data_IF_282418385076
#
_entry.id   IF_282418385076
#
_cell.length_a   1.000
_cell.length_b   1.000
_cell.length_c   1.000
_cell.angle_alpha   90.00
_cell.angle_beta   90.00
_cell.angle_gamma   90.00
#
_symmetry.space_group_name_H-M   'P 1'
#
loop_
_entity.id
_entity.type
_entity.pdbx_description
1 polymer ?
#
# COMPACT_ATOMS: atom_id res chain seq x y z
N UNK A 1 12.97 -5.44 5.03
CA UNK A 1 11.96 -6.18 4.31
C UNK A 1 10.55 -5.99 3.80
N UNK A 2 9.79 -5.58 4.26
CA UNK A 2 8.60 -5.30 3.62
C UNK A 2 8.77 -4.67 2.04
N UNK A 3 10.11 -3.29 1.97
CA UNK A 3 10.27 -2.52 1.05
C UNK A 3 10.43 -3.89 -0.34
N UNK A 4 11.29 -4.87 0.29
CA UNK A 4 11.92 -5.67 -1.07
C UNK A 4 10.57 -6.50 -1.45
N UNK A 5 9.69 -6.76 -0.62
CA UNK A 5 8.90 -8.00 -0.94
C UNK A 5 8.14 -7.01 -2.50
N UNK A 6 7.87 -5.91 -2.35
CA UNK A 6 6.91 -5.39 -3.91
C UNK A 6 8.00 -5.63 -5.00
N UNK A 7 9.16 -5.92 -4.73
CA UNK A 7 10.08 -6.25 -6.20
C UNK A 7 10.40 -8.08 -6.37
N UNK A 8 9.82 -8.67 -5.40
CA UNK A 8 9.37 -10.17 -5.27
C UNK A 8 8.36 -9.95 -6.01
N UNK A 9 7.36 -9.57 -6.51
CA UNK A 9 6.15 -9.67 -6.67
C UNK A 9 5.71 -9.41 -8.41
N UNK A 10 5.11 -10.48 -9.18
CA UNK A 10 5.20 -9.98 -10.87
C UNK A 10 4.59 -8.21 -10.70
N UNK A 11 4.93 -7.89 -12.04
CA UNK A 11 4.28 -6.79 -12.06
C UNK A 11 2.69 -7.00 -12.66
N UNK A 12 1.54 -6.04 -12.42
CA UNK A 12 0.49 -6.21 -12.83
C UNK A 12 0.31 -5.44 -13.95
N UNK A 13 -1.04 -5.36 -14.37
CA UNK A 13 -1.62 -4.88 -16.00
C UNK A 13 -2.51 -3.46 -14.86
N UNK A 14 -2.85 -2.54 -15.42
CA UNK A 14 -3.22 -1.77 -15.12
C UNK A 14 -3.59 -0.60 -16.16
N UNK A 15 -5.05 0.37 -16.09
CA UNK A 15 -5.27 0.89 -16.91
C UNK A 15 -4.71 2.23 -17.25
N UNK A 16 -3.88 2.65 -18.75
CA UNK A 16 -2.73 3.56 -18.70
C UNK A 16 -3.33 4.75 -17.98
N UNK A 17 -2.64 5.66 -17.24
CA UNK A 17 -3.33 7.18 -16.85
C UNK A 17 -4.31 6.69 -15.65
N UNK A 18 -4.53 5.50 -15.22
CA UNK A 18 -5.46 5.73 -14.05
C UNK A 18 -4.73 6.02 -13.33
N UNK A 19 -5.25 7.14 -12.02
CA UNK A 19 -4.67 7.29 -10.49
C UNK A 19 -4.75 6.08 -10.10
N UNK A 20 -6.15 5.31 -10.05
CA UNK A 20 -6.23 4.32 -8.91
C UNK A 20 -5.59 2.62 -9.50
N UNK A 21 -4.58 2.67 -10.52
CA UNK A 21 -4.00 2.11 -11.17
C UNK A 21 -5.39 0.41 -11.34
N UNK A 22 -6.09 1.03 -12.14
CA UNK A 22 -7.58 0.05 -12.07
C UNK A 22 -7.33 -1.22 -13.21
N UNK A 23 -7.48 -2.02 -12.68
CA UNK A 23 -8.04 -3.41 -13.64
C UNK A 23 -8.39 -3.34 -14.77
N UNK A 24 -7.53 -3.23 -15.77
CA UNK A 24 -8.51 -3.48 -17.34
C UNK A 24 -9.64 -4.85 -17.71
N UNK A 25 -9.35 -5.83 -16.87
CA UNK A 25 -10.03 -6.73 -16.90
C UNK A 25 -11.48 -6.69 -15.70
N UNK A 26 -10.83 -6.33 -14.69
CA UNK A 26 -12.51 -5.76 -13.80
C UNK A 26 -13.07 -4.53 -13.83
N UNK A 27 -13.91 -4.29 -15.14
CA UNK A 27 -14.56 -2.98 -15.38
C UNK A 27 -15.76 -3.11 -14.13
N UNK A 28 -15.86 -4.05 -13.18
CA UNK A 28 -17.00 -3.91 -12.13
C UNK A 28 -16.68 -3.08 -10.94
N UNK A 29 -14.80 -2.73 -10.41
CA UNK A 29 -14.26 -2.40 -10.08
C UNK A 29 -13.37 -0.87 -10.37
N UNK A 30 -13.72 -0.46 -12.05
CA UNK A 30 -13.14 1.17 -12.44
C UNK A 30 -13.75 1.86 -11.25
N UNK A 31 -12.21 3.16 -11.59
CA UNK A 31 -12.49 4.27 -11.03
C UNK A 31 -13.94 4.91 -11.98
N UNK A 32 -14.87 5.84 -11.40
CA UNK A 32 -15.94 6.54 -11.88
C UNK A 32 -15.30 7.40 -13.56
N UNK A 33 -13.64 8.14 -13.58
CA UNK A 33 -13.13 8.56 -14.47
C UNK A 33 -12.65 7.00 -15.87
N UNK A 34 -12.31 6.16 -15.49
CA UNK A 34 -12.38 4.71 -16.17
C UNK A 34 -13.61 4.93 -16.62
N UNK A 35 -14.43 4.40 -15.77
CA UNK A 35 -15.97 4.21 -16.60
C UNK A 35 -16.14 5.22 -17.76
N UNK A 36 -16.08 6.68 -17.58
CA UNK A 36 -16.68 8.13 -18.16
C UNK A 36 -16.01 7.82 -19.59
N UNK A 37 -14.68 7.26 -19.70
CA UNK A 37 -13.85 7.55 -20.49
C UNK A 37 -13.65 5.97 -21.53
N UNK A 38 -14.09 5.08 -21.24
CA UNK A 38 -13.73 3.07 -21.50
C UNK A 38 -14.92 2.48 -21.99
N UNK A 39 -16.03 3.05 -21.21
CA UNK A 39 -17.49 2.28 -21.08
C UNK A 39 -17.72 1.50 -22.63
N UNK A 40 -17.47 2.36 -23.47
CA UNK A 40 -17.79 1.89 -25.05
C UNK A 40 -16.58 0.97 -26.07
N UNK A 41 -15.32 0.92 -25.23
CA UNK A 41 -14.09 0.80 -26.21
C UNK A 41 -13.40 0.35 -24.78
N UNK A 42 -12.05 -0.18 -25.30
CA UNK A 42 -11.34 -0.62 -24.42
C UNK A 42 -10.32 0.14 -24.07
N UNK A 43 -9.63 0.26 -22.89
CA UNK A 43 -8.23 1.10 -22.24
C UNK A 43 -7.36 0.35 -22.94
N UNK A 44 -6.31 1.50 -22.84
CA UNK A 44 -4.65 1.23 -23.00
C UNK A 44 -4.67 0.29 -22.27
N UNK A 45 -3.76 -0.52 -22.00
CA UNK A 45 -2.94 -1.25 -20.99
C UNK A 45 -1.49 -1.08 -20.96
N UNK A 46 -1.28 -1.04 -19.52
CA UNK A 46 0.64 -0.66 -19.15
C UNK A 46 0.88 -1.50 -17.99
N UNK A 47 2.00 -2.52 -17.79
CA UNK A 47 2.74 -2.93 -17.02
C UNK A 47 2.82 -2.55 -16.11
N UNK A 48 2.29 -2.39 -14.64
CA UNK A 48 3.01 -1.56 -13.46
C UNK A 48 3.76 -2.33 -12.24
N UNK A 49 4.48 -2.19 -12.14
CA UNK A 49 5.50 -3.14 -10.90
C UNK A 49 4.41 -3.00 -9.63
N UNK A 50 4.19 -3.81 -8.86
CA UNK A 50 3.82 -3.57 -7.40
C UNK A 50 4.49 -2.20 -6.57
N UNK A 51 3.61 -1.47 -5.85
CA UNK A 51 4.52 -0.60 -5.07
C UNK A 51 4.37 -1.10 -3.34
N UNK A 52 5.28 -0.18 -2.26
CA UNK A 52 4.71 -0.38 -1.29
C UNK A 52 4.61 1.30 -0.93
N UNK A 53 3.39 1.55 -0.52
CA UNK A 53 2.85 2.80 -0.11
C UNK A 53 2.63 2.90 1.37
N UNK A 54 3.21 3.74 2.28
CA UNK A 54 3.51 3.53 3.61
C UNK A 54 2.75 4.66 4.10
N UNK A 55 1.70 4.20 5.22
CA UNK A 55 0.73 4.85 6.15
C UNK A 55 1.51 5.29 7.30
N UNK A 56 1.88 6.40 7.67
CA UNK A 56 2.59 6.80 9.16
C UNK A 56 1.30 6.74 9.71
N UNK A 57 1.93 6.14 10.88
CA UNK A 57 0.99 6.69 12.03
C UNK A 57 0.44 7.46 12.40
N UNK A 58 0.94 8.76 12.35
CA UNK A 58 0.36 10.22 12.72
C UNK A 58 -0.16 10.63 11.18
N UNK A 59 -0.94 10.10 10.26
CA UNK A 59 -1.56 10.55 9.16
C UNK A 59 -3.05 10.52 10.07
N UNK A 60 -3.33 11.89 9.13
CA UNK A 60 -4.49 12.30 9.83
C UNK A 60 -5.85 12.01 8.73
N UNK A 61 -7.02 11.71 8.86
CA UNK A 61 -7.96 10.84 8.25
C UNK A 61 -7.98 11.58 6.76
N UNK A 62 -8.28 12.93 6.72
CA UNK A 62 -8.11 13.38 5.70
C UNK A 62 -6.59 12.59 4.49
N UNK A 63 -6.09 12.55 4.87
CA UNK A 63 -4.46 11.66 4.49
C UNK A 63 -4.60 10.68 4.22
N UNK A 64 -5.14 9.94 4.75
CA UNK A 64 -5.53 8.50 4.48
C UNK A 64 -6.81 8.41 3.48
N UNK A 65 -8.11 8.82 3.74
CA UNK A 65 -8.66 8.94 2.37
C UNK A 65 -8.96 9.61 1.57
N UNK A 66 -8.14 11.01 1.61
CA UNK A 66 -8.34 12.17 0.76
C UNK A 66 -9.38 12.94 1.22
N UNK A 67 -9.81 14.21 0.36
CA UNK A 67 -10.17 15.44 0.68
C UNK A 67 -11.06 15.81 -0.36
N UNK A 68 -12.68 16.17 -0.13
CA UNK A 68 -13.86 16.81 -1.05
C UNK A 68 -12.91 18.50 -0.92
N UNK A 69 -12.66 18.76 -2.49
CA UNK A 69 -12.52 20.51 -2.00
C UNK A 69 -14.02 20.95 -2.54
N UNK A 70 -14.68 21.28 -1.35
CA UNK A 70 -16.24 21.79 -1.82
C UNK A 70 -15.92 22.70 -1.90
N UNK A 71 -15.12 24.15 -1.99
CA UNK A 71 -15.15 25.79 -2.40
C UNK A 71 -15.11 25.18 -4.38
N UNK A 72 -14.23 24.84 -4.22
CA UNK A 72 -14.38 24.16 -6.01
C UNK A 72 -15.40 23.31 -6.50
N UNK A 73 -16.23 22.74 -5.35
CA UNK A 73 -17.32 21.76 -5.89
C UNK A 73 -18.52 22.77 -6.26
N UNK A 74 -18.59 23.94 -5.38
CA UNK A 74 -19.39 25.14 -5.74
C UNK A 74 -19.63 25.91 -6.55
N UNK A 75 -17.91 26.59 -7.08
CA UNK A 75 -17.74 27.86 -7.60
C UNK A 75 -17.64 26.61 -8.93
N UNK A 76 -17.64 25.92 -9.45
CA UNK A 76 -17.51 25.60 -10.79
C UNK A 76 -18.33 24.29 -11.18
N UNK A 77 -19.17 24.09 -10.13
CA UNK A 77 -19.82 22.67 -10.62
C UNK A 77 -19.28 21.49 -10.76
N UNK A 78 -18.15 21.09 -10.31
CA UNK A 78 -17.48 19.76 -10.59
C UNK A 78 -16.58 19.63 -8.93
N UNK A 79 -16.76 18.29 -9.19
CA UNK A 79 -16.21 17.33 -8.06
C UNK A 79 -14.49 17.62 -7.89
N UNK A 80 -14.17 18.27 -6.94
CA UNK A 80 -13.05 17.77 -6.81
C UNK A 80 -12.57 17.37 -6.01
N UNK A 81 -11.87 16.42 -5.93
CA UNK A 81 -11.45 15.50 -4.82
C UNK A 81 -9.76 15.12 -5.37
N UNK A 82 -9.21 15.24 -4.01
CA UNK A 82 -7.68 15.24 -3.92
C UNK A 82 -7.93 13.62 -2.83
N UNK A 83 -6.87 12.87 -3.39
CA UNK A 83 -6.72 11.69 -3.31
C UNK A 83 -5.72 11.25 -1.86
N UNK A 84 -6.34 10.13 -1.23
CA UNK A 84 -5.30 9.88 0.21
C UNK A 84 -4.88 8.68 -0.48
N UNK A 85 -4.18 8.43 1.15
CA UNK A 85 -3.20 7.49 0.58
C UNK A 85 -4.05 5.95 -0.07
N UNK A 86 -4.76 5.56 0.63
CA UNK A 86 -5.69 4.68 -0.03
C UNK A 86 -5.45 4.37 -1.11
N UNK A 87 -6.00 6.05 -2.03
CA UNK A 87 -5.75 5.67 -3.63
C UNK A 87 -4.57 5.05 -4.44
N UNK A 88 -3.73 5.66 -3.54
CA UNK A 88 -2.35 5.49 -3.83
C UNK A 88 -2.08 3.83 -3.74
N UNK A 89 -2.39 3.04 -2.46
CA UNK A 89 -2.31 2.07 -2.00
C UNK A 89 -3.25 0.90 -3.17
N UNK A 90 -4.28 1.32 -4.07
CA UNK A 90 -5.29 0.47 -4.49
C UNK A 90 -4.28 -0.26 -5.30
N UNK A 91 -4.63 -1.73 -5.45
CA UNK A 91 -3.65 -3.01 -5.75
C UNK A 91 -2.51 -3.03 -6.15
N UNK A 92 -2.10 -2.35 -4.48
CA UNK A 92 -0.67 -1.79 -3.77
C UNK A 92 -0.36 -2.63 -2.71
N UNK A 93 0.68 -2.77 -2.13
CA UNK A 93 0.91 -3.28 -0.49
C UNK A 93 0.80 -1.95 0.21
N UNK A 94 0.32 -1.76 1.57
CA UNK A 94 -0.17 -0.73 2.16
C UNK A 94 0.54 -1.13 3.20
N UNK A 95 1.70 -0.43 3.82
CA UNK A 95 2.45 -0.71 4.77
C UNK A 95 2.39 0.06 5.90
N UNK A 96 2.23 -0.37 6.67
CA UNK A 96 2.05 0.29 8.14
C UNK A 96 3.09 -0.26 9.16
N UNK A 97 3.74 0.66 9.61
CA UNK A 97 5.54 0.63 10.64
C UNK A 97 4.65 1.08 12.00
N UNK A 98 4.78 -0.05 13.02
CA UNK A 98 3.92 -0.02 14.47
C UNK A 98 3.00 0.48 14.55
N UNK A 99 2.06 -1.03 13.54
CA UNK A 99 0.57 -0.85 13.58
C UNK A 99 -0.55 -0.40 14.83
N UNK A 100 0.34 -0.80 15.84
CA UNK A 100 -0.25 -0.85 17.20
C UNK A 100 -0.23 0.44 17.99
N UNK A 101 0.20 1.48 17.02
CA UNK A 101 0.04 2.89 17.39
C UNK A 101 -0.52 3.47 16.59
N UNK A 102 -1.34 3.35 15.70
CA UNK A 102 -2.24 3.61 15.10
C UNK A 102 -3.61 3.76 15.67
N UNK A 103 -3.96 5.09 15.57
CA UNK A 103 -5.54 5.65 16.29
C UNK A 103 -6.61 4.99 15.78
N UNK A 104 -7.27 5.08 16.85
CA UNK A 104 -8.73 3.80 16.74
C UNK A 104 -9.36 4.02 15.65
N UNK A 105 -9.48 5.10 15.05
CA UNK A 105 -10.28 5.90 13.91
C UNK A 105 -9.68 5.55 12.31
N UNK A 106 -7.96 5.44 12.31
CA UNK A 106 -7.61 5.40 11.12
C UNK A 106 -7.58 4.06 11.12
N UNK A 107 -7.25 2.97 12.38
CA UNK A 107 -7.83 1.31 11.94
C UNK A 107 -8.77 1.25 11.84
N UNK A 108 -10.04 1.60 12.12
CA UNK A 108 -11.81 1.50 11.42
C UNK A 108 -11.85 1.79 10.07
N UNK A 109 -10.70 3.01 9.55
CA UNK A 109 -11.10 2.67 8.06
C UNK A 109 -10.39 2.58 7.35
N UNK A 110 -9.03 1.61 7.68
CA UNK A 110 -8.63 1.09 7.35
C UNK A 110 -9.08 -0.39 7.01
N UNK A 111 -9.54 -1.25 7.81
CA UNK A 111 -10.49 -2.18 8.27
C UNK A 111 -11.66 -2.28 7.17
N UNK A 112 -12.75 -1.21 7.31
CA UNK A 112 -13.74 -0.55 6.49
C UNK A 112 -13.34 -1.02 4.79
N UNK A 113 -12.19 0.09 4.80
CA UNK A 113 -12.05 -0.26 2.96
C UNK A 113 -11.83 -1.58 2.69
N UNK A 114 -10.42 -2.06 3.54
CA UNK A 114 -9.77 -3.43 2.96
C UNK A 114 -11.21 -4.37 3.22
N UNK A 115 -12.30 -4.43 3.89
CA UNK A 115 -13.61 -5.41 3.70
C UNK A 115 -14.30 -4.85 2.04
N UNK A 116 -14.46 -4.03 2.06
CA UNK A 116 -15.19 -3.75 1.03
C UNK A 116 -14.55 -3.44 -0.35
N UNK A 117 -13.63 -3.40 0.04
CA UNK A 117 -12.61 -2.69 -1.17
C UNK A 117 -12.59 -2.01 -1.90
N UNK A 118 -13.24 -0.85 -1.03
CA UNK A 118 -13.85 0.73 -1.70
C UNK A 118 -13.53 1.66 -0.60
N UNK A 119 -13.12 2.51 -0.93
CA UNK A 119 -13.38 3.73 0.17
C UNK A 119 -14.06 5.24 -0.16
N UNK A 120 -14.67 5.09 0.78
CA UNK A 120 -16.21 5.97 0.85
C UNK A 120 -15.70 7.98 1.07
N UNK A 121 -15.45 8.65 0.71
CA UNK A 121 -15.68 9.95 1.70
C UNK A 121 -17.02 10.74 1.34
N UNK A 122 -17.78 10.86 2.50
CA UNK A 122 -19.26 11.53 2.49
C UNK A 122 -18.86 12.83 3.46
N UNK A 123 -19.06 14.23 3.08
CA UNK A 123 -19.18 15.82 3.76
C UNK A 123 -19.80 16.16 3.39
N UNK A 124 -20.49 16.75 4.27
CA UNK A 124 -21.50 18.30 3.69
C UNK A 124 -22.91 17.65 2.34
N UNK A 125 -22.87 16.08 2.13
CA UNK A 125 -23.95 15.86 1.92
C UNK A 125 -23.23 15.53 0.10
N UNK A 126 -22.27 15.62 -0.06
CA UNK A 126 -21.43 15.11 -1.15
C UNK A 126 -20.77 13.81 -1.12
N UNK A 127 -20.82 12.70 -1.70
CA UNK A 127 -20.14 11.48 -1.34
C UNK A 127 -19.18 11.08 -2.87
N UNK A 128 -18.01 10.55 -2.17
CA UNK A 128 -17.43 10.35 -3.44
C UNK A 128 -16.96 9.09 -2.63
N UNK A 129 -16.63 8.04 -3.99
CA UNK A 129 -16.21 6.70 -3.37
C UNK A 129 -14.92 6.25 -4.61
N UNK A 130 -13.91 5.30 -4.38
CA UNK A 130 -12.93 5.09 -5.29
C UNK A 130 -12.35 3.68 -4.95
N UNK A 131 -12.07 2.80 -6.05
CA UNK A 131 -11.26 1.33 -5.19
C UNK A 131 -9.89 1.49 -4.11
N UNK A 132 -10.44 0.60 -3.49
CA UNK A 132 -8.86 0.83 -2.33
C UNK A 132 -9.16 -0.87 -1.90
N UNK A 133 -8.22 -1.61 -2.43
CA UNK A 133 -8.06 -2.76 -2.64
C UNK A 133 -6.61 -2.93 -2.68
N UNK A 134 -6.11 -3.10 -1.22
CA UNK A 134 -4.57 -3.39 -1.17
C UNK A 134 -4.41 -4.53 -0.26
N UNK A 135 -3.14 -4.96 -0.32
CA UNK A 135 -2.78 -6.01 0.84
C UNK A 135 -1.83 -5.31 1.97
N UNK A 136 -2.63 -5.30 3.04
CA UNK A 136 -2.20 -4.84 4.49
C UNK A 136 -0.83 -5.50 4.65
N UNK A 137 0.08 -4.75 4.98
CA UNK A 137 1.52 -5.41 6.41
C UNK A 137 1.74 -4.31 7.15
N UNK A 138 1.44 -5.11 8.27
CA UNK A 138 1.59 -4.08 9.79
C UNK A 138 2.84 -4.93 10.50
N UNK A 139 3.70 -3.88 11.05
CA UNK A 139 4.92 -4.51 12.00
C UNK A 139 4.28 -4.15 12.94
N UNK A 140 4.58 -4.17 14.40
CA UNK A 140 4.30 -4.06 15.63
C UNK A 140 5.46 -4.52 16.68
N UNK A 141 5.96 -4.07 17.58
CA UNK A 141 6.77 -4.11 18.40
C UNK A 141 5.67 -4.10 19.75
N UNK A 142 5.82 -5.63 20.21
CA UNK A 142 5.00 -5.98 21.58
C UNK A 142 5.54 -5.32 23.03
N UNK A 143 6.67 -4.49 22.98
CA UNK A 143 6.86 -4.19 23.91
C UNK A 143 6.59 -2.37 23.68
N UNK A 144 5.89 -1.85 22.95
CA UNK A 144 5.13 -0.77 22.94
C UNK A 144 3.24 -0.50 23.08
N UNK A 145 3.02 -2.48 22.99
CA UNK A 145 1.61 -2.34 23.16
C UNK A 145 1.35 -3.46 22.70
N UNK A 146 -0.30 -3.70 23.25
CA UNK A 146 -1.25 -4.97 22.03
C UNK A 146 -1.70 -4.61 20.96
N UNK A 147 -1.55 -5.85 20.03
CA UNK A 147 -2.47 -5.16 18.31
C UNK A 147 -3.53 -4.95 19.08
N UNK A 148 -4.49 -4.82 18.77
CA UNK A 148 -6.33 -4.83 18.73
C UNK A 148 -6.56 -5.94 17.87
N UNK A 149 -7.74 -6.76 19.00
CA UNK A 149 -8.04 -8.09 18.63
C UNK A 149 -8.63 -7.84 16.95
N UNK A 150 -9.42 -6.94 17.23
CA UNK A 150 -10.60 -6.45 15.56
C UNK A 150 -8.98 -6.64 14.39
N UNK A 151 -8.05 -5.54 14.51
CA UNK A 151 -6.86 -5.99 13.72
C UNK A 151 -6.43 -7.03 13.55
N UNK A 152 -6.19 -7.70 14.05
CA UNK A 152 -5.74 -9.30 14.82
C UNK A 152 -5.97 -10.42 13.68
N UNK A 153 -7.50 -10.44 13.83
CA UNK A 153 -8.24 -11.19 13.23
C UNK A 153 -8.73 -10.64 11.56
N UNK A 154 -7.79 -9.54 10.95
CA UNK A 154 -8.25 -9.50 10.02
C UNK A 154 -6.89 -10.14 8.98
N UNK A 155 -5.82 -10.22 10.17
CA UNK A 155 -4.77 -10.36 9.08
C UNK A 155 -4.14 -12.08 8.82
N UNK A 156 -4.55 -12.61 7.86
CA UNK A 156 -4.49 -13.94 7.68
C UNK A 156 -3.25 -14.31 8.06
N UNK A 157 -1.75 -13.71 8.04
CA UNK A 157 -0.83 -14.27 8.36
C UNK A 157 0.08 -12.99 9.38
N UNK A 158 0.49 -13.96 10.06
CA UNK A 158 1.11 -13.60 11.30
C UNK A 158 2.82 -13.71 11.63
N UNK A 159 4.12 -13.29 11.76
CA UNK A 159 4.89 -14.12 11.83
C UNK A 159 5.70 -13.24 12.68
N UNK A 160 6.05 -14.29 13.80
CA UNK A 160 7.00 -13.59 15.11
C UNK A 160 8.74 -13.50 14.58
N UNK A 161 8.97 -12.40 14.70
CA UNK A 161 10.86 -11.96 14.15
C UNK A 161 10.96 -11.69 15.03
N UNK A 162 12.52 -12.48 15.45
CA UNK A 162 13.71 -12.86 16.66
C UNK A 162 14.59 -12.25 16.10
N UNK A 163 15.49 -11.89 16.81
CA UNK A 163 16.70 -11.72 17.01
C UNK A 163 17.94 -12.76 16.45
N UNK A 164 18.67 -12.64 15.88
CA UNK A 164 19.74 -14.09 15.53
C UNK A 164 20.68 -13.99 16.82
N UNK A 165 20.25 -15.12 17.00
CA UNK A 165 21.29 -16.00 18.71
C UNK A 165 22.37 -16.51 18.29
N UNK A 166 22.73 -16.92 17.01
CA UNK A 166 23.92 -17.70 16.97
C UNK A 166 24.92 -16.27 16.54
N UNK A 167 26.26 -16.68 16.76
CA UNK A 167 27.04 -15.39 17.07
C UNK A 167 27.97 -15.76 15.77
N UNK A 168 27.93 -16.71 15.17
CA UNK A 168 28.80 -16.67 13.70
C UNK A 168 27.66 -16.31 12.75
N UNK A 169 26.63 -16.12 12.86
CA UNK A 169 25.54 -15.91 11.62
C UNK A 169 25.65 -14.12 12.13
N UNK A 170 24.94 -13.65 13.44
CA UNK A 170 25.64 -12.05 13.80
C UNK A 170 26.89 -11.37 12.95
N UNK A 171 28.28 -11.94 13.37
CA UNK A 171 29.29 -11.60 12.95
C UNK A 171 28.87 -11.53 11.22
N UNK A 172 28.48 -12.45 10.53
CA UNK A 172 27.91 -12.53 9.20
C UNK A 172 27.24 -11.38 8.85
N UNK A 173 26.10 -11.58 9.43
CA UNK A 173 25.29 -9.77 8.91
C UNK A 173 26.23 -8.81 9.33
N UNK A 174 27.26 -8.59 10.37
CA UNK A 174 27.99 -7.61 10.79
C UNK A 174 28.50 -7.26 9.25
N UNK A 175 29.63 -8.46 8.82
CA UNK A 175 30.20 -8.35 8.10
C UNK A 175 29.76 -7.71 6.72
N UNK A 176 28.52 -8.57 6.34
CA UNK A 176 27.61 -7.98 5.10
C UNK A 176 27.27 -6.75 4.81
N UNK A 177 27.00 -5.99 6.29
CA UNK A 177 26.41 -4.50 6.60
C UNK A 177 27.41 -3.97 6.46
N UNK A 178 28.76 -3.92 7.35
CA UNK A 178 29.82 -3.37 6.55
C UNK A 178 30.51 -3.49 4.95
N UNK A 179 30.30 -4.51 4.26
CA UNK A 179 30.80 -4.40 3.06
C UNK A 179 29.85 -3.69 1.84
N UNK A 180 28.20 -3.70 2.04
CA UNK A 180 27.53 -3.37 2.10
C UNK A 180 28.02 -1.49 1.77
N UNK A 181 28.40 -1.11 3.11
CA UNK A 181 28.68 0.40 3.53
C UNK A 181 29.78 1.07 2.66
N UNK A 182 31.05 -0.17 2.09
CA UNK A 182 31.86 0.52 1.50
C UNK A 182 32.23 0.53 0.06
N UNK A 183 31.40 -0.08 -0.28
CA UNK A 183 30.80 -0.14 -1.31
C UNK A 183 29.24 -0.93 -2.27
N UNK A 184 28.76 -0.55 -2.08
CA UNK A 184 26.91 -0.89 -2.00
C UNK A 184 26.81 -1.35 -3.40
N UNK A 185 27.45 -0.77 -4.66
CA UNK A 185 27.14 -1.12 -5.89
C UNK A 185 27.94 -2.50 -6.38
N UNK A 186 28.84 -2.78 -6.12
CA UNK A 186 30.02 -3.52 -6.06
C UNK A 186 29.00 -5.00 -5.35
N UNK A 187 28.50 -4.60 -3.97
CA UNK A 187 28.29 -5.62 -3.24
C UNK A 187 26.62 -6.07 -3.75
N UNK A 188 25.87 -5.32 -4.44
CA UNK A 188 24.87 -5.54 -4.79
C UNK A 188 24.81 -6.64 -6.47
N UNK A 189 25.85 -6.04 -7.05
CA UNK A 189 26.52 -7.26 -8.53
C UNK A 189 27.17 -8.38 -7.74
N UNK A 190 27.50 -8.57 -6.97
CA UNK A 190 28.30 -9.59 -6.12
C UNK A 190 26.67 -10.74 -6.06
N UNK A 191 25.91 -10.30 -5.62
CA UNK A 191 24.48 -11.20 -4.38
C UNK A 191 23.37 -11.15 -6.03
N UNK A 192 23.28 -10.27 -6.81
CA UNK A 192 22.36 -10.40 -8.03
C UNK A 192 22.22 -11.84 -8.33
N UNK A 193 23.41 -12.90 -8.48
CA UNK A 193 22.35 -14.31 -9.14
C UNK A 193 21.86 -15.05 -7.88
N UNK A 194 21.79 -14.86 -6.47
CA UNK A 194 21.25 -15.26 -5.30
C UNK A 194 20.20 -14.45 -5.25
N UNK A 195 19.92 -13.68 -5.31
CA UNK A 195 18.49 -12.73 -5.67
C UNK A 195 17.36 -12.85 -6.77
N UNK A 196 18.22 -13.47 -8.02
CA UNK A 196 17.25 -13.82 -9.05
C UNK A 196 16.72 -15.32 -8.69
N UNK A 197 17.30 -15.99 -8.07
CA UNK A 197 17.12 -17.23 -7.23
C UNK A 197 15.96 -17.73 -6.52
N UNK A 198 15.96 -16.03 -5.92
CA UNK A 198 15.11 -16.33 -5.16
C UNK A 198 13.33 -15.77 -5.23
N UNK A 199 13.35 -14.85 -6.70
CA UNK A 199 12.46 -14.30 -7.21
C UNK A 199 11.62 -15.50 -8.24
N UNK A 200 12.35 -16.53 -8.70
CA UNK A 200 11.71 -17.70 -9.50
C UNK A 200 10.94 -18.59 -8.59
#
# INVERSE_FOLDING_TARGET
>A
AVRALADLLPPRECIQGCHYHDDPENKANWCDSCHELYDTKEPPVVLSPMKVVELPVSATEDRIVGTLDIELAIREGRRSFETGILADANRNILYVDEINLLDDHAVDILLDSAAMGINTVEREGISYSHPAQFSLVGTMNPEEGDIRPQLLDRFALSVKVAGEQNPEKRAEIVKRRLAYEADSEKFIADWKEEQEKEVG
#
